data_IF_037528273263
#
_entry.id   IF_037528273263
#
_cell.length_a   1.000
_cell.length_b   1.000
_cell.length_c   1.000
_cell.angle_alpha   90.00
_cell.angle_beta   90.00
_cell.angle_gamma   90.00
#
_symmetry.space_group_name_H-M   'P 1'
#
loop_
_entity.id
_entity.type
_entity.pdbx_description
1 polymer ?
#
# COMPACT_ATOMS: atom_id res chain seq x y z
N UNK A 1 24.28 24.54 -19.90
CA UNK A 1 23.20 23.06 -19.29
C UNK A 1 23.09 22.11 -19.52
N UNK A 2 22.79 21.92 -21.24
CA UNK A 2 22.92 20.55 -22.03
C UNK A 2 23.67 19.60 -21.79
N UNK A 3 25.30 20.18 -21.94
CA UNK A 3 26.22 19.47 -22.27
C UNK A 3 26.74 18.15 -20.70
N UNK A 4 26.22 18.95 -19.88
CA UNK A 4 26.50 18.01 -18.58
C UNK A 4 25.67 17.30 -18.45
N UNK A 5 24.08 17.38 -18.63
CA UNK A 5 23.15 16.49 -18.81
C UNK A 5 23.52 15.49 -19.62
N UNK A 6 23.79 15.94 -20.65
CA UNK A 6 24.30 14.82 -21.93
C UNK A 6 25.46 13.44 -21.62
N UNK A 7 26.34 14.31 -20.82
CA UNK A 7 27.30 13.63 -20.19
C UNK A 7 27.09 12.64 -19.22
N UNK A 8 26.42 13.04 -18.27
CA UNK A 8 25.98 12.33 -17.14
C UNK A 8 24.88 11.15 -17.43
N UNK A 9 23.75 11.10 -18.63
CA UNK A 9 23.38 10.37 -19.29
C UNK A 9 23.75 9.33 -19.66
N UNK A 10 24.50 9.62 -20.58
CA UNK A 10 25.37 8.87 -21.38
C UNK A 10 26.20 7.72 -20.65
N UNK A 11 26.80 8.29 -19.49
CA UNK A 11 27.34 6.94 -18.78
C UNK A 11 26.16 6.79 -18.02
N UNK A 12 25.34 7.41 -17.73
CA UNK A 12 24.29 6.88 -16.60
C UNK A 12 23.20 5.47 -17.74
N UNK A 13 23.23 5.81 -18.75
CA UNK A 13 22.45 4.70 -19.72
C UNK A 13 23.45 3.04 -19.85
N UNK A 14 25.07 3.57 -19.68
CA UNK A 14 25.60 2.20 -19.79
C UNK A 14 25.44 1.96 -18.36
N UNK A 15 25.76 2.67 -17.18
CA UNK A 15 25.44 1.54 -15.88
C UNK A 15 23.83 1.65 -15.49
N UNK A 16 22.70 1.88 -15.80
CA UNK A 16 21.63 1.52 -16.11
C UNK A 16 21.35 -0.21 -16.66
N UNK A 17 22.22 -0.55 -17.55
CA UNK A 17 21.97 -1.88 -17.88
C UNK A 17 22.53 -2.97 -17.94
N UNK A 18 23.55 -2.01 -16.39
CA UNK A 18 24.51 -3.24 -15.62
C UNK A 18 24.12 -3.30 -14.38
N UNK A 19 23.53 -2.12 -13.55
CA UNK A 19 23.19 -2.46 -12.31
C UNK A 19 21.80 -1.55 -11.77
N UNK A 20 20.82 -2.47 -11.20
CA UNK A 20 19.37 -2.04 -10.77
C UNK A 20 19.77 -1.18 -9.99
N UNK A 21 20.44 -1.05 -8.56
CA UNK A 21 20.96 0.02 -7.62
C UNK A 21 20.88 1.62 -8.22
N UNK A 22 21.91 1.41 -8.86
CA UNK A 22 22.34 2.94 -9.49
C UNK A 22 20.96 3.50 -10.17
N UNK A 23 20.40 2.90 -11.08
CA UNK A 23 19.15 3.41 -11.76
C UNK A 23 18.29 3.23 -10.66
N UNK A 24 18.09 3.27 -9.83
CA UNK A 24 16.66 3.72 -8.40
C UNK A 24 17.42 5.18 -8.22
N UNK A 25 18.84 5.27 -7.99
CA UNK A 25 19.15 6.61 -7.43
C UNK A 25 19.00 7.45 -8.77
N UNK A 26 19.03 7.30 -10.19
CA UNK A 26 19.26 8.57 -10.91
C UNK A 26 18.22 8.75 -11.34
N UNK A 27 16.90 7.84 -11.43
CA UNK A 27 16.01 7.98 -11.89
C UNK A 27 14.91 9.07 -11.68
N UNK A 28 15.03 9.43 -10.18
CA UNK A 28 14.55 10.22 -9.77
C UNK A 28 14.64 11.47 -10.13
N UNK A 29 15.85 12.08 -10.38
CA UNK A 29 16.56 13.18 -10.89
C UNK A 29 16.37 13.20 -12.68
N UNK A 30 16.30 12.34 -13.63
CA UNK A 30 16.03 12.20 -14.31
C UNK A 30 14.33 13.02 -14.80
N UNK A 31 13.56 11.99 -13.93
CA UNK A 31 11.96 12.36 -13.82
C UNK A 31 11.91 14.41 -13.05
N UNK A 32 12.65 14.59 -12.51
CA UNK A 32 12.90 16.24 -12.45
C UNK A 32 13.58 16.76 -13.37
N UNK A 33 14.42 16.59 -14.40
CA UNK A 33 14.88 17.14 -15.29
C UNK A 33 14.03 16.83 -16.90
N UNK A 34 13.21 15.22 -16.74
CA UNK A 34 12.13 15.47 -17.73
C UNK A 34 10.93 16.53 -17.32
N UNK A 35 10.30 16.62 -16.15
CA UNK A 35 9.22 17.24 -15.71
C UNK A 35 10.17 19.32 -15.91
N UNK A 36 11.06 19.53 -16.13
CA UNK A 36 11.43 21.02 -15.49
C UNK A 36 11.95 21.30 -17.61
N UNK A 37 11.81 20.09 -18.43
CA UNK A 37 12.74 20.40 -19.99
C UNK A 37 11.41 19.81 -20.94
N UNK A 38 10.83 19.20 -20.53
CA UNK A 38 9.88 18.66 -21.55
C UNK A 38 8.66 18.68 -21.91
N UNK A 39 7.74 18.19 -22.90
CA UNK A 39 6.71 18.45 -23.27
C UNK A 39 5.72 18.11 -22.45
N UNK A 40 4.61 18.65 -22.86
CA UNK A 40 3.52 18.14 -22.04
C UNK A 40 2.59 16.72 -22.99
N UNK A 41 3.18 16.25 -23.71
CA UNK A 41 3.07 14.64 -23.98
C UNK A 41 3.70 14.05 -23.51
N UNK A 42 4.97 14.41 -23.44
CA UNK A 42 6.09 13.19 -22.78
C UNK A 42 5.91 13.06 -21.40
N UNK A 43 5.03 14.30 -20.55
CA UNK A 43 4.44 14.27 -19.08
C UNK A 43 3.41 13.05 -18.79
N UNK A 44 2.75 13.25 -20.04
CA UNK A 44 1.20 12.39 -20.50
C UNK A 44 1.92 10.62 -20.24
N UNK A 45 3.52 10.69 -21.54
CA UNK A 45 3.88 9.09 -21.67
C UNK A 45 4.00 8.43 -20.20
N UNK A 46 5.06 9.69 -19.49
CA UNK A 46 5.52 8.90 -18.37
C UNK A 46 4.49 8.78 -16.85
N UNK A 47 3.53 9.48 -17.00
CA UNK A 47 1.94 9.14 -16.37
C UNK A 47 0.92 7.79 -16.75
N UNK A 48 0.75 7.60 -18.20
CA UNK A 48 0.59 6.18 -18.78
C UNK A 48 1.56 5.23 -17.63
N UNK A 49 2.71 5.43 -18.15
CA UNK A 49 4.01 4.15 -17.21
C UNK A 49 3.71 4.06 -16.01
N UNK A 50 3.35 5.07 -15.07
CA UNK A 50 2.94 5.59 -13.95
C UNK A 50 1.86 4.21 -13.79
N UNK A 51 0.96 4.87 -14.40
CA UNK A 51 -0.40 4.51 -14.14
C UNK A 51 -0.41 2.58 -14.49
N UNK A 52 0.12 2.46 -15.70
CA UNK A 52 -0.19 0.90 -16.04
C UNK A 52 0.48 0.20 -14.91
N UNK A 53 1.92 0.38 -14.81
CA UNK A 53 2.66 -0.22 -13.44
C UNK A 53 1.58 -0.29 -11.76
N UNK A 54 1.05 0.82 -11.51
CA UNK A 54 0.25 0.78 -10.25
C UNK A 54 -0.80 -0.07 -10.80
N UNK A 55 -1.34 0.01 -11.99
CA UNK A 55 -3.20 -0.77 -12.49
C UNK A 55 -2.49 -2.46 -13.00
N UNK A 56 -1.88 -2.61 -13.33
CA UNK A 56 -1.38 -3.90 -13.99
C UNK A 56 -1.58 -5.03 -13.27
N UNK A 57 -1.60 -4.98 -11.67
CA UNK A 57 -2.31 -6.21 -11.14
C UNK A 57 -3.64 -6.23 -10.66
N UNK A 58 -4.42 -5.53 -10.89
CA UNK A 58 -5.57 -5.89 -11.09
C UNK A 58 -6.86 -7.21 -11.74
N UNK A 59 -5.70 -8.00 -12.74
CA UNK A 59 -5.91 -9.20 -13.26
C UNK A 59 -5.82 -10.36 -12.96
N UNK A 60 -4.64 -10.30 -12.12
CA UNK A 60 -3.74 -11.79 -11.82
C UNK A 60 -4.06 -12.20 -10.42
N UNK A 61 -4.94 -11.79 -9.80
CA UNK A 61 -4.81 -12.25 -8.36
C UNK A 61 -5.17 -13.81 -7.56
N UNK A 62 -5.02 -14.76 -8.95
CA UNK A 62 -6.19 -16.01 -8.93
C UNK A 62 -4.33 -17.37 -8.70
N UNK A 63 -3.73 -16.86 -9.68
CA UNK A 63 -2.55 -18.12 -10.06
C UNK A 63 -1.33 -17.91 -10.06
N UNK A 64 -0.19 -17.60 -10.61
CA UNK A 64 1.00 -17.66 -10.04
C UNK A 64 2.22 -16.81 -9.24
N UNK A 65 2.23 -17.29 -7.93
CA UNK A 65 3.49 -17.72 -7.49
C UNK A 65 4.68 -16.85 -8.02
N UNK A 66 5.12 -16.39 -6.32
CA UNK A 66 6.51 -15.20 -5.93
C UNK A 66 6.84 -14.51 -6.30
N UNK A 67 7.73 -14.89 -7.79
CA UNK A 67 8.64 -14.35 -8.36
C UNK A 67 8.42 -12.92 -9.44
N UNK A 68 7.35 -13.48 -9.88
CA UNK A 68 6.49 -11.69 -10.52
C UNK A 68 6.05 -11.09 -9.73
N UNK A 69 5.44 -11.60 -8.40
CA UNK A 69 5.40 -10.74 -7.30
C UNK A 69 6.60 -9.84 -6.74
N UNK A 70 7.33 -10.38 -7.08
CA UNK A 70 9.03 -9.95 -6.44
C UNK A 70 9.20 -8.24 -6.96
N UNK A 71 9.26 -8.61 -8.29
CA UNK A 71 9.49 -7.75 -9.72
C UNK A 71 8.12 -6.25 -9.37
N UNK A 72 6.91 -6.76 -9.54
CA UNK A 72 6.16 -5.84 -9.45
C UNK A 72 6.13 -5.03 -8.15
N UNK A 73 6.85 -5.57 -6.98
CA UNK A 73 6.63 -4.81 -5.74
C UNK A 73 7.97 -4.04 -5.55
N UNK A 74 9.18 -4.57 -6.10
CA UNK A 74 10.25 -3.70 -6.68
C UNK A 74 10.07 -2.83 -7.62
N UNK A 75 9.19 -2.90 -8.18
CA UNK A 75 9.21 -1.41 -9.56
C UNK A 75 7.81 -0.25 -8.93
N UNK A 76 7.09 -0.95 -8.21
CA UNK A 76 6.19 -0.21 -7.76
C UNK A 76 6.70 0.76 -6.61
N UNK A 77 7.83 -0.10 -5.66
CA UNK A 77 8.98 0.78 -4.75
C UNK A 77 9.17 1.67 -5.57
N UNK A 78 9.84 1.85 -6.87
CA UNK A 78 10.96 2.52 -7.53
C UNK A 78 10.03 3.74 -7.62
N UNK A 79 8.77 3.39 -8.31
CA UNK A 79 7.89 4.63 -8.51
C UNK A 79 7.22 5.44 -7.24
N UNK A 80 6.94 4.70 -6.35
CA UNK A 80 7.07 5.61 -5.08
C UNK A 80 8.36 6.50 -4.48
N UNK A 81 9.25 5.93 -4.61
CA UNK A 81 10.25 6.11 -4.48
C UNK A 81 10.57 7.79 -5.36
N UNK A 82 10.32 7.75 -6.71
CA UNK A 82 10.50 8.16 -7.55
C UNK A 82 9.24 9.92 -7.58
N UNK A 83 8.00 9.55 -6.77
CA UNK A 83 6.97 10.24 -6.09
C UNK A 83 7.61 10.93 -4.84
N UNK A 84 8.14 10.42 -3.97
CA UNK A 84 8.63 10.58 -3.39
C UNK A 84 9.76 12.08 -3.08
N UNK A 85 10.62 11.40 -3.89
CA UNK A 85 11.70 12.59 -4.37
C UNK A 85 11.18 13.73 -5.31
N UNK A 86 10.17 14.00 -5.67
CA UNK A 86 9.28 14.71 -6.68
C UNK A 86 8.63 15.68 -5.66
N UNK A 87 7.94 15.30 -4.46
CA UNK A 87 7.17 15.99 -3.18
C UNK A 87 8.24 16.58 -2.46
N UNK A 88 9.04 16.12 -2.23
CA UNK A 88 10.68 16.27 -1.47
C UNK A 88 11.54 17.57 -2.15
N UNK A 89 10.98 17.37 -3.75
CA UNK A 89 11.81 18.63 -4.18
C UNK A 89 11.01 19.85 -4.40
N UNK A 90 9.75 19.60 -4.49
CA UNK A 90 8.55 20.49 -4.61
C UNK A 90 8.62 21.17 -3.28
N UNK A 91 8.82 20.68 -1.92
CA UNK A 91 8.20 20.96 -0.63
C UNK A 91 10.25 22.10 -0.88
N UNK A 92 11.17 21.50 -1.08
CA UNK A 92 12.33 22.35 -0.91
C UNK A 92 12.59 23.54 -1.94
N UNK A 93 11.91 23.50 -2.85
CA UNK A 93 11.97 24.75 -3.95
C UNK A 93 10.68 25.73 -3.27
N UNK A 94 9.23 25.38 -2.96
CA UNK A 94 8.69 25.96 -2.30
C UNK A 94 9.34 26.39 -0.67
N UNK A 95 10.17 25.69 -0.32
CA UNK A 95 10.49 26.83 0.65
C UNK A 95 11.81 28.10 0.80
N UNK A 96 12.58 27.23 -0.51
CA UNK A 96 13.69 28.19 -0.88
C UNK A 96 12.69 29.59 -1.56
N UNK A 97 11.80 29.30 -2.45
CA UNK A 97 10.96 30.57 -2.92
C UNK A 97 10.18 31.42 -1.70
N UNK A 98 9.85 30.48 -0.21
CA UNK A 98 9.14 31.81 0.83
C UNK A 98 10.53 32.02 1.33
N UNK A 99 11.77 31.96 1.55
CA UNK A 99 12.80 32.70 2.05
C UNK A 99 13.17 33.28 1.66
N UNK A 100 13.11 33.40 -0.11
CA UNK A 100 13.29 34.68 -0.82
C UNK A 100 12.88 35.63 -0.53
N UNK A 101 10.91 35.04 -0.65
CA UNK A 101 10.01 36.52 -0.24
C UNK A 101 10.40 37.11 1.16
N UNK A 102 10.89 36.04 2.30
CA UNK A 102 11.12 37.14 4.20
C UNK A 102 12.66 37.62 4.17
N UNK A 103 13.78 37.96 3.05
CA UNK A 103 14.97 38.68 3.62
C UNK A 103 14.18 40.54 3.95
N UNK A 104 13.78 40.63 5.06
CA UNK A 104 13.68 41.97 5.31
C UNK A 104 15.28 42.87 4.84
N UNK A 105 15.13 43.62 4.19
CA UNK A 105 15.95 45.01 4.08
C UNK A 105 17.70 44.67 4.81
N UNK A 106 17.83 44.68 2.99
CA UNK A 106 18.24 45.86 2.09
C UNK A 106 19.26 45.15 0.88
N UNK A 107 19.31 46.32 0.28
CA UNK A 107 20.55 46.96 -1.29
C UNK A 107 19.62 45.76 -2.17
N UNK A 108 19.06 46.87 -3.11
CA UNK A 108 19.41 47.09 -4.14
C UNK A 108 20.26 46.72 -5.12
N UNK A 109 20.17 45.50 -5.86
CA UNK A 109 20.74 45.17 -6.82
C UNK A 109 20.00 43.73 -7.48
N UNK A 110 20.01 43.67 -8.71
CA UNK A 110 19.92 42.33 -9.72
C UNK A 110 18.20 42.04 -9.24
N UNK A 111 18.13 43.01 -10.56
CA UNK A 111 16.62 42.42 -11.61
C UNK A 111 16.44 41.60 -12.36
N UNK A 112 17.39 40.92 -12.21
CA UNK A 112 18.24 38.99 -13.18
C UNK A 112 17.94 38.20 -12.44
N UNK A 113 17.60 38.18 -11.34
CA UNK A 113 17.21 37.00 -10.38
C UNK A 113 15.65 37.17 -9.98
N UNK A 114 15.22 37.83 -10.50
CA UNK A 114 13.59 38.08 -10.26
C UNK A 114 12.60 37.14 -11.90
N UNK A 115 13.21 37.19 -12.80
CA UNK A 115 12.82 36.17 -14.26
C UNK A 115 13.41 34.49 -13.68
N UNK A 116 14.80 34.32 -12.90
CA UNK A 116 15.15 33.03 -12.51
C UNK A 116 13.95 32.35 -11.68
N UNK A 117 13.34 33.73 -10.53
CA UNK A 117 12.40 32.97 -9.38
C UNK A 117 11.10 32.16 -10.59
N UNK A 118 10.88 33.06 -11.33
CA UNK A 118 9.24 33.18 -12.46
C UNK A 118 9.74 31.79 -13.03
N UNK A 119 10.71 31.62 -13.83
CA UNK A 119 10.78 30.14 -14.19
C UNK A 119 10.29 29.18 -12.93
N UNK A 120 11.52 29.29 -12.24
CA UNK A 120 11.43 28.48 -10.96
C UNK A 120 10.44 28.31 -10.26
N UNK A 121 9.25 28.77 -10.09
CA UNK A 121 7.71 29.03 -9.70
C UNK A 121 7.03 28.32 -10.92
N UNK A 122 7.32 28.71 -12.16
CA UNK A 122 6.44 27.92 -13.63
C UNK A 122 6.64 26.33 -13.13
N UNK A 123 8.03 25.97 -12.75
CA UNK A 123 8.45 24.90 -13.24
C UNK A 123 7.96 24.53 -11.83
N UNK A 124 7.69 25.01 -10.45
CA UNK A 124 7.23 24.38 -9.55
C UNK A 124 5.93 23.99 -9.98
N UNK A 125 4.66 25.17 -10.00
CA UNK A 125 3.61 24.67 -10.38
C UNK A 125 3.13 23.48 -11.33
N UNK A 126 4.33 23.51 -12.71
CA UNK A 126 4.21 22.47 -13.51
C UNK A 126 3.97 20.63 -12.41
N UNK A 127 5.59 21.03 -12.01
CA UNK A 127 5.49 19.61 -11.17
C UNK A 127 4.52 19.29 -9.92
N UNK A 128 3.92 20.36 -9.22
CA UNK A 128 2.66 19.99 -8.37
C UNK A 128 1.30 19.85 -9.35
N UNK A 129 1.31 20.33 -10.51
CA UNK A 129 -0.06 19.77 -11.60
C UNK A 129 0.08 18.06 -11.86
N UNK A 130 1.67 18.36 -11.78
CA UNK A 130 1.62 16.55 -12.50
C UNK A 130 1.36 16.11 -11.44
N UNK A 131 1.95 16.16 -10.01
CA UNK A 131 1.25 15.36 -8.91
C UNK A 131 -0.41 15.36 -8.31
N UNK A 132 -0.83 16.38 -8.51
CA UNK A 132 -2.16 16.57 -8.51
C UNK A 132 -2.87 15.54 -9.56
N UNK A 133 -2.38 15.34 -11.05
CA UNK A 133 -2.81 14.26 -11.83
C UNK A 133 -2.88 13.08 -11.19
N UNK A 134 -1.66 12.86 -10.24
CA UNK A 134 -2.06 11.39 -9.88
C UNK A 134 -2.80 10.86 -8.43
N UNK A 135 -4.11 10.09 -9.32
CA UNK A 135 -5.12 10.01 -8.33
C UNK A 135 -4.72 9.04 -6.45
N UNK A 136 -4.94 9.77 -5.63
CA UNK A 136 -4.12 9.22 -4.46
C UNK A 136 -4.96 8.48 -3.68
N UNK A 137 -6.37 8.09 -3.82
CA UNK A 137 -6.70 6.68 -4.48
C UNK A 137 -6.00 5.73 -5.26
N UNK A 138 -5.58 5.70 -6.15
CA UNK A 138 -4.88 4.45 -6.73
C UNK A 138 -3.77 4.01 -6.13
N UNK A 139 -3.30 5.58 -5.46
CA UNK A 139 -1.69 5.61 -5.11
C UNK A 139 -2.07 4.66 -3.75
N UNK A 140 -2.72 4.84 -2.77
CA UNK A 140 -3.51 3.89 -1.70
C UNK A 140 -3.57 2.48 -1.79
N UNK A 141 -4.03 2.49 -2.90
CA UNK A 141 -4.76 0.58 -3.50
C UNK A 141 -3.51 -0.12 -3.97
N UNK A 142 -2.36 0.97 -4.38
CA UNK A 142 -1.47 -0.06 -5.38
C UNK A 142 -0.58 0.08 -4.01
N UNK A 143 -0.06 1.12 -3.00
CA UNK A 143 0.10 0.87 -1.60
C UNK A 143 0.42 -0.07 -1.15
N UNK A 144 -1.06 -0.76 -0.28
CA UNK A 144 -1.60 -1.13 0.17
C UNK A 144 -0.88 -2.97 -0.47
N UNK A 145 -1.06 -3.19 -1.66
CA UNK A 145 -0.55 -4.28 -2.67
C UNK A 145 0.72 -4.42 -2.69
N UNK A 146 1.70 -3.77 -2.13
CA UNK A 146 3.22 -3.69 -2.25
C UNK A 146 3.49 -3.26 -0.96
N UNK A 147 2.60 -3.88 0.36
CA UNK A 147 2.92 -4.07 1.70
C UNK A 147 3.34 -2.60 2.42
N UNK A 148 3.55 -1.12 1.63
CA UNK A 148 3.50 -0.62 2.29
C UNK A 148 2.30 0.84 3.14
N UNK A 149 1.87 -0.05 3.87
CA UNK A 149 0.15 -0.19 4.57
C UNK A 149 0.52 1.39 4.91
N UNK A 150 1.61 1.97 6.04
CA UNK A 150 1.77 3.69 6.40
C UNK A 150 1.79 4.20 5.20
N UNK A 151 1.95 4.21 3.90
CA UNK A 151 1.96 5.02 3.11
C UNK A 151 0.10 4.83 2.68
N UNK A 152 0.01 3.61 2.63
CA UNK A 152 -1.42 3.64 1.73
C UNK A 152 -2.39 4.55 2.97
N UNK A 153 -2.07 4.55 4.25
CA UNK A 153 -3.20 5.26 4.80
C UNK A 153 -2.77 6.46 4.55
N UNK A 154 -1.58 6.89 4.84
CA UNK A 154 -1.16 8.80 4.04
C UNK A 154 -1.65 9.25 3.19
N UNK A 155 -2.16 7.96 2.36
CA UNK A 155 -2.56 9.04 0.75
C UNK A 155 -3.81 8.99 0.93
N UNK A 156 -4.62 8.01 1.57
CA UNK A 156 -6.23 7.80 1.66
C UNK A 156 -6.57 8.59 2.33
N UNK A 157 -5.62 9.07 3.74
CA UNK A 157 -6.59 10.49 4.65
C UNK A 157 -6.09 11.43 3.71
N UNK A 158 -5.58 11.93 2.89
CA UNK A 158 -5.07 12.85 2.26
C UNK A 158 -6.45 12.68 0.93
N UNK A 159 -6.87 11.74 0.81
CA UNK A 159 -8.23 11.65 -0.51
C UNK A 159 -8.85 11.74 0.35
N UNK A 160 -9.64 11.41 1.42
CA UNK A 160 -10.81 11.75 1.86
C UNK A 160 -10.57 13.14 2.56
N UNK A 161 -9.95 14.00 3.08
CA UNK A 161 -9.52 15.11 2.79
C UNK A 161 -10.10 16.17 1.85
N UNK A 162 -9.11 15.86 0.87
CA UNK A 162 -9.22 16.49 -0.26
C UNK A 162 -10.62 16.82 -0.71
N UNK A 163 -10.96 15.43 -0.99
CA UNK A 163 -12.04 15.20 -1.60
C UNK A 163 -13.48 15.42 -0.76
N UNK A 164 -13.13 15.51 0.61
CA UNK A 164 -14.42 15.35 1.57
C UNK A 164 -15.76 14.47 1.43
N UNK A 165 -15.11 13.08 0.48
CA UNK A 165 -16.05 12.36 0.47
C UNK A 165 -16.56 11.47 1.72
N UNK A 166 -17.91 10.69 1.50
CA UNK A 166 -18.70 10.04 2.80
C UNK A 166 -17.85 8.93 2.97
N UNK A 167 -17.15 9.29 4.73
CA UNK A 167 -16.09 8.50 5.01
C UNK A 167 -16.75 7.06 4.61
N UNK A 168 -18.10 7.30 5.34
CA UNK A 168 -19.09 5.93 5.11
C UNK A 168 -19.10 4.90 3.92
N UNK A 169 -18.52 5.47 2.77
CA UNK A 169 -18.52 4.66 1.66
C UNK A 169 -17.13 3.63 1.42
N UNK A 170 -15.88 4.33 2.18
CA UNK A 170 -14.69 3.86 2.08
C UNK A 170 -14.00 3.78 3.50
N UNK A 171 -15.18 3.18 4.06
CA UNK A 171 -15.04 2.87 5.81
C UNK A 171 -14.27 1.49 5.48
N UNK A 172 -14.71 0.02 4.67
CA UNK A 172 -14.56 -1.30 4.55
C UNK A 172 -12.73 -1.25 3.96
N UNK A 173 -12.34 -0.24 3.23
CA UNK A 173 -11.24 -0.55 3.05
C UNK A 173 -10.19 -0.18 4.08
N UNK A 174 -10.49 1.35 4.89
CA UNK A 174 -9.68 1.69 5.72
C UNK A 174 -9.44 0.77 7.15
N UNK A 175 -10.90 0.10 7.14
CA UNK A 175 -10.71 -1.04 8.00
C UNK A 175 -9.51 -2.63 8.03
N UNK A 176 -9.22 -2.65 6.52
CA UNK A 176 -8.80 -3.42 6.12
C UNK A 176 -7.11 -3.10 6.23
N UNK A 177 -6.79 -1.62 5.88
CA UNK A 177 -6.08 -0.95 5.98
C UNK A 177 -5.10 -1.09 7.47
N UNK A 178 -6.07 -0.87 8.76
CA UNK A 178 -5.59 -0.66 10.07
C UNK A 178 -5.03 -2.37 10.25
N UNK A 179 -6.07 -3.21 10.31
CA UNK A 179 -5.74 -4.44 10.48
C UNK A 179 -4.58 -5.36 9.87
N UNK A 180 -4.45 -4.64 8.63
CA UNK A 180 -3.34 -5.08 7.89
C UNK A 180 -1.91 -4.51 8.59
N UNK A 181 -1.80 -3.55 9.47
CA UNK A 181 -0.99 -2.53 10.52
C UNK A 181 -0.59 -2.97 11.61
N UNK A 182 -1.72 -4.22 11.88
CA UNK A 182 -2.31 -4.53 13.50
C UNK A 182 -2.26 -3.43 14.31
N UNK A 183 -2.73 -2.65 14.03
CA UNK A 183 -3.46 -1.51 14.87
C UNK A 183 -4.85 -1.34 15.32
N UNK A 184 -5.24 -2.37 16.55
CA UNK A 184 -6.78 -2.69 16.72
C UNK A 184 -7.71 -1.56 17.45
N UNK A 185 -6.50 -0.40 17.72
CA UNK A 185 -7.71 1.05 18.31
C UNK A 185 -7.84 2.17 16.65
N UNK A 186 -6.88 1.82 15.72
CA UNK A 186 -7.44 2.02 14.21
C UNK A 186 -9.07 1.49 13.94
N UNK A 187 -8.69 0.00 13.95
CA UNK A 187 -10.33 -0.47 13.72
C UNK A 187 -11.57 -0.15 14.58
N UNK A 188 -11.04 0.00 16.14
CA UNK A 188 -12.14 0.16 16.67
C UNK A 188 -12.95 2.18 16.75
N UNK A 189 -11.76 2.42 16.02
CA UNK A 189 -12.02 4.22 15.96
C UNK A 189 -13.16 4.27 14.37
N UNK A 190 -12.39 3.31 13.28
CA UNK A 190 -13.53 3.12 12.08
C UNK A 190 -15.22 2.42 12.69
N UNK A 191 -14.94 1.11 13.75
CA UNK A 191 -16.12 1.15 13.80
C UNK A 191 -17.41 2.03 14.39
N UNK A 192 -16.61 3.06 15.30
CA UNK A 192 -17.23 4.15 16.18
C UNK A 192 -17.97 4.73 14.89
N UNK A 193 -17.07 5.18 14.35
CA UNK A 193 -17.73 6.05 12.86
C UNK A 193 -18.65 5.83 12.45
N UNK A 194 -18.97 4.09 12.01
CA UNK A 194 -19.67 3.70 11.11
C UNK A 194 -20.70 3.60 11.71
N UNK A 195 -22.05 4.40 10.90
CA UNK A 195 -23.66 4.08 11.28
C UNK A 195 -24.36 3.13 10.43
N UNK A 196 -23.71 2.47 9.70
CA UNK A 196 -24.43 1.52 8.87
C UNK A 196 -23.96 -0.06 9.68
N UNK A 197 -24.57 -1.25 9.18
CA UNK A 197 -24.72 -2.65 9.87
C UNK A 197 -23.14 -2.91 8.78
N UNK A 198 -22.55 -3.30 9.64
CA UNK A 198 -21.15 -3.85 9.35
C UNK A 198 -21.54 -5.07 8.23
N UNK A 199 -20.53 -5.05 7.63
CA UNK A 199 -20.58 -6.82 6.43
C UNK A 199 -19.95 -7.74 7.65
N UNK A 200 -20.09 -9.09 7.59
CA UNK A 200 -19.55 -10.58 8.21
C UNK A 200 -18.23 -10.02 7.93
N UNK A 201 -17.47 -9.83 6.84
CA UNK A 201 -15.94 -9.61 7.07
C UNK A 201 -15.48 -8.39 7.56
N UNK A 202 -16.22 -7.40 7.92
CA UNK A 202 -15.87 -6.45 8.87
C UNK A 202 -15.69 -7.29 10.29
N UNK A 203 -16.98 -7.21 10.44
CA UNK A 203 -16.96 -7.85 11.86
C UNK A 203 -16.10 -8.89 12.12
N UNK A 204 -15.95 -9.95 11.58
CA UNK A 204 -14.97 -10.83 11.53
C UNK A 204 -13.60 -10.24 12.01
N UNK A 205 -13.34 -9.13 10.78
CA UNK A 205 -11.91 -8.26 10.97
C UNK A 205 -11.80 -7.44 12.28
N UNK A 206 -12.71 -6.84 12.92
CA UNK A 206 -13.13 -6.22 14.27
C UNK A 206 -12.47 -6.91 15.57
N UNK A 207 -13.47 -7.77 15.31
CA UNK A 207 -13.59 -8.78 16.60
C UNK A 207 -11.88 -9.64 16.44
N UNK A 208 -11.24 -9.95 15.12
CA UNK A 208 -9.92 -10.47 15.50
C UNK A 208 -9.12 -9.32 16.02
N UNK A 209 -9.23 -8.17 15.37
CA UNK A 209 -8.15 -6.98 15.58
C UNK A 209 -8.14 -6.70 16.90
N UNK A 210 -9.68 -6.75 17.53
CA UNK A 210 -9.75 -6.44 19.38
C UNK A 210 -9.56 -7.79 20.08
N UNK A 211 -9.25 -8.58 19.48
CA UNK A 211 -9.03 -9.88 20.01
C UNK A 211 -10.26 -10.58 21.08
N UNK A 212 -11.08 -10.50 20.54
CA UNK A 212 -12.36 -10.79 21.25
C UNK A 212 -12.63 -12.15 19.81
N UNK A 213 -11.83 -12.96 20.48
CA UNK A 213 -11.70 -14.36 19.89
C UNK A 213 -12.78 -15.30 19.98
N UNK A 214 -13.85 -15.28 21.01
CA UNK A 214 -15.10 -15.65 21.32
C UNK A 214 -16.10 -15.21 20.56
N UNK A 215 -16.12 -14.08 19.91
CA UNK A 215 -17.24 -13.70 18.99
C UNK A 215 -16.88 -13.71 17.77
N UNK A 216 -15.33 -13.76 17.63
CA UNK A 216 -14.61 -13.99 16.42
C UNK A 216 -15.29 -15.52 16.09
N UNK A 217 -15.06 -16.64 16.69
CA UNK A 217 -15.59 -17.83 16.35
C UNK A 217 -17.03 -17.58 16.01
N UNK A 218 -17.92 -17.23 16.41
CA UNK A 218 -19.09 -17.13 16.09
C UNK A 218 -19.25 -16.58 14.90
N UNK A 219 -18.77 -15.62 14.95
CA UNK A 219 -18.86 -14.66 13.51
C UNK A 219 -18.29 -15.68 12.07
N UNK A 220 -17.23 -16.53 12.63
CA UNK A 220 -17.32 -17.14 11.33
C UNK A 220 -17.69 -18.91 10.95
N UNK A 221 -18.47 -19.11 12.71
CA UNK A 221 -19.33 -20.33 12.26
C UNK A 221 -20.91 -19.48 11.49
N UNK A 222 -21.30 -18.28 11.85
CA UNK A 222 -22.37 -17.81 10.88
C UNK A 222 -21.36 -17.28 9.40
N UNK A 223 -20.05 -17.47 8.58
CA UNK A 223 -19.67 -17.14 8.09
C UNK A 223 -19.80 -19.06 7.19
N UNK A 224 -19.60 -19.62 7.84
CA UNK A 224 -19.35 -21.16 7.24
C UNK A 224 -20.95 -21.18 6.93
N UNK A 225 -21.80 -20.92 7.48
CA UNK A 225 -23.54 -21.23 7.29
C UNK A 225 -23.63 -20.56 5.49
N UNK A 226 -23.19 -19.23 5.83
CA UNK A 226 -23.59 -18.85 4.43
C UNK A 226 -22.60 -19.10 2.87
N UNK A 227 -21.03 -19.67 3.49
CA UNK A 227 -20.23 -19.59 2.34
C UNK A 227 -19.66 -20.89 2.56
N UNK A 228 -20.14 -21.96 2.96
CA UNK A 228 -19.28 -22.95 2.86
C UNK A 228 -18.16 -23.72 2.32
N UNK A 229 -17.86 -22.79 1.24
CA UNK A 229 -16.82 -23.12 0.27
C UNK A 229 -15.45 -22.63 0.29
N UNK A 230 -15.59 -21.89 1.06
CA UNK A 230 -14.53 -20.74 1.60
C UNK A 230 -13.58 -21.22 2.59
N UNK A 231 -12.07 -21.68 2.29
CA UNK A 231 -11.47 -22.15 3.14
C UNK A 231 -10.77 -20.95 4.35
N UNK A 232 -10.98 -19.46 3.91
CA UNK A 232 -10.34 -18.68 4.86
C UNK A 232 -11.21 -18.62 5.83
N UNK A 233 -12.51 -18.73 5.71
CA UNK A 233 -13.66 -18.52 7.17
C UNK A 233 -13.25 -20.05 8.22
N UNK A 234 -12.56 -21.01 7.80
CA UNK A 234 -12.53 -22.51 8.58
C UNK A 234 -10.67 -22.17 9.17
N UNK A 235 -9.97 -21.16 7.83
CA UNK A 235 -8.51 -21.17 9.01
C UNK A 235 -8.89 -19.95 9.73
N UNK A 236 -9.72 -18.90 9.58
CA UNK A 236 -10.22 -18.20 11.04
C UNK A 236 -10.54 -18.71 12.26
N UNK A 237 -11.67 -19.71 12.06
CA UNK A 237 -11.95 -20.38 12.90
C UNK A 237 -11.03 -20.89 14.07
N UNK A 238 -10.47 -21.99 13.50
CA UNK A 238 -9.10 -22.67 13.65
C UNK A 238 -8.28 -21.66 14.48
N UNK A 239 -7.50 -21.01 14.20
CA UNK A 239 -6.83 -19.66 14.26
C UNK A 239 -7.18 -19.21 15.83
N UNK A 240 -8.69 -18.40 15.34
CA UNK A 240 -9.50 -18.21 16.78
C UNK A 240 -9.78 -19.23 18.35
N UNK A 241 -9.52 -20.46 17.75
CA UNK A 241 -9.83 -21.35 18.62
C UNK A 241 -8.57 -22.33 19.60
N UNK A 242 -7.76 -21.95 18.20
CA UNK A 242 -6.00 -21.87 18.87
C UNK A 242 -5.58 -21.10 20.46
N UNK A 243 -5.80 -19.33 19.47
CA UNK A 243 -5.31 -18.35 20.54
C UNK A 243 -6.56 -18.69 21.76
N UNK A 244 -7.78 -19.21 21.96
CA UNK A 244 -8.48 -19.57 23.21
C UNK A 244 -8.25 -20.54 23.55
N UNK A 245 -6.92 -21.43 23.52
CA UNK A 245 -6.39 -22.64 24.02
C UNK A 245 -7.54 -23.76 24.34
N UNK A 246 -8.47 -23.98 23.23
CA UNK A 246 -9.20 -24.52 22.98
C UNK A 246 -8.68 -25.86 22.02
N UNK A 247 -7.01 -26.64 22.38
CA UNK A 247 -6.60 -27.37 21.65
C UNK A 247 -7.29 -28.34 20.80
N UNK A 248 -8.11 -29.03 22.51
CA UNK A 248 -8.54 -30.84 21.90
C UNK A 248 -10.52 -30.41 21.08
N UNK A 249 -10.84 -29.30 21.19
CA UNK A 249 -11.73 -28.78 20.25
C UNK A 249 -10.79 -28.60 18.80
N UNK A 250 -9.94 -28.03 18.59
CA UNK A 250 -9.44 -27.90 17.33
C UNK A 250 -9.16 -29.11 16.48
N UNK A 251 -8.36 -29.99 17.22
CA UNK A 251 -7.99 -31.42 16.66
C UNK A 251 -9.59 -32.54 16.23
N UNK A 252 -10.35 -32.32 17.20
CA UNK A 252 -11.37 -32.66 16.57
C UNK A 252 -12.41 -31.90 15.27
N UNK A 253 -12.54 -30.89 15.36
CA UNK A 253 -13.01 -30.03 14.46
C UNK A 253 -12.13 -30.03 12.93
N UNK A 254 -11.13 -29.51 13.33
CA UNK A 254 -10.05 -30.32 11.77
C UNK A 254 -9.93 -31.80 11.21
N UNK A 255 -10.24 -33.12 12.27
CA UNK A 255 -10.70 -34.32 11.60
C UNK A 255 -11.75 -33.99 11.31
N UNK A 256 -12.92 -33.81 12.01
CA UNK A 256 -14.25 -33.59 11.42
C UNK A 256 -14.35 -33.31 9.80
N UNK A 257 -13.94 -31.69 9.54
CA UNK A 257 -14.11 -30.82 8.94
C UNK A 257 -12.79 -31.10 7.91
N UNK A 258 -12.16 -32.15 8.05
CA UNK A 258 -11.26 -32.52 6.75
C UNK A 258 -11.44 -33.73 6.17
N UNK A 259 -12.00 -34.51 6.88
CA UNK A 259 -12.78 -35.84 6.40
C UNK A 259 -14.26 -35.92 5.68
N UNK A 260 -14.61 -35.12 6.46
CA UNK A 260 -16.10 -34.51 5.63
C UNK A 260 -16.33 -33.79 4.31
N UNK A 261 -15.36 -32.97 4.11
CA UNK A 261 -15.90 -31.99 2.79
C UNK A 261 -14.52 -31.76 1.68
N UNK A 262 -13.49 -32.21 1.91
CA UNK A 262 -12.38 -32.07 0.91
C UNK A 262 -10.85 -32.61 0.87
N UNK A 263 -10.18 -33.26 0.45
CA UNK A 263 -9.17 -33.71 0.73
C UNK A 263 -7.87 -32.38 0.11
N UNK A 264 -8.02 -31.69 -0.31
CA UNK A 264 -7.53 -30.64 -0.95
C UNK A 264 -6.93 -29.19 0.44
N UNK A 265 -8.17 -29.50 1.46
CA UNK A 265 -7.85 -28.54 2.26
C UNK A 265 -6.85 -28.92 3.44
N UNK A 266 -6.44 -30.48 3.45
CA UNK A 266 -5.51 -31.23 4.49
C UNK A 266 -4.62 -30.63 4.93
N UNK A 267 -3.71 -30.09 3.82
CA UNK A 267 -2.16 -29.73 3.82
C UNK A 267 -2.25 -28.44 4.70
N UNK A 268 -3.22 -27.61 4.48
CA UNK A 268 -3.02 -26.14 5.15
C UNK A 268 -4.40 -26.30 7.01
N UNK A 269 -4.69 -27.43 7.11
CA UNK A 269 -5.27 -27.07 8.44
C UNK A 269 -4.94 -28.30 8.93
N UNK A 270 -3.51 -29.16 8.09
CA UNK A 270 -3.05 -30.24 9.22
C UNK A 270 -1.69 -29.23 9.79
N UNK A 271 -1.43 -28.09 9.75
CA UNK A 271 -0.39 -27.00 9.87
C UNK A 271 -0.76 -26.69 11.94
N UNK A 272 -2.37 -26.50 11.67
CA UNK A 272 -2.90 -26.58 12.87
C UNK A 272 -3.02 -27.53 13.65
N UNK A 273 -3.47 -28.49 13.18
CA UNK A 273 -3.67 -29.94 13.71
C UNK A 273 -2.40 -30.46 14.26
N UNK A 274 -1.42 -29.97 13.85
CA UNK A 274 0.04 -30.79 14.15
C UNK A 274 0.62 -29.98 15.41
N UNK A 275 0.46 -28.48 15.81
CA UNK A 275 0.55 -27.19 16.24
C UNK A 275 -1.24 -27.48 17.49
N UNK A 276 -1.54 -27.83 17.41
CA UNK A 276 -2.60 -28.08 18.52
C UNK A 276 -2.32 -29.41 19.37
N UNK A 277 -1.67 -30.54 18.27
CA UNK A 277 -1.53 -31.64 19.28
C UNK A 277 0.09 -31.54 19.74
N UNK A 278 1.05 -30.68 19.21
CA UNK A 278 2.05 -31.05 20.35
C UNK A 278 1.83 -29.20 21.38
N UNK A 279 1.13 -28.93 21.36
CA UNK A 279 0.68 -28.08 22.25
C UNK A 279 -0.01 -29.09 23.46
N UNK A 280 -0.33 -29.71 23.25
CA UNK A 280 -1.51 -30.91 23.95
C UNK A 280 0.09 -31.92 24.86
N UNK A 281 1.06 -32.29 24.26
CA UNK A 281 1.79 -33.58 24.03
C UNK A 281 1.07 -34.84 23.76
N UNK A 282 0.23 -34.53 22.84
CA UNK A 282 -0.56 -35.73 22.25
C UNK A 282 0.54 -35.91 21.10
N UNK A 283 1.59 -36.71 21.06
CA UNK A 283 2.39 -37.26 19.92
C UNK A 283 1.74 -38.45 19.11
N UNK A 284 0.57 -39.17 19.92
CA UNK A 284 0.76 -39.91 19.01
C UNK A 284 -0.63 -39.43 17.62
N UNK A 285 -0.94 -38.38 17.86
CA UNK A 285 -1.63 -37.26 16.76
C UNK A 285 -0.77 -37.16 15.38
N UNK A 286 0.56 -36.34 15.77
CA UNK A 286 1.60 -35.42 15.23
C UNK A 286 2.20 -36.32 14.13
#
# INVERSE_FOLDING_TARGET
RHDLASKIFTCCSIMMKHDFKVTIYLLPHILVYVLLGCSQEDQQEVYTEIMAVLKHDDQHIISIQDSASDLCQLSTQTVFSMLDHLTQWARHKFQALNAEKFPQSKSNRDKVDSKVSTVDYEDYQSVTRFLDLIPQDTLAVASFRSKAYTRAVMHFESFITEKKQNIQEHLGFLQKLYAAMHEPDGVAGVSAIRKAEPSLKEQILEHESIGLLRDATACYDRAIQLEPDQIIHYHGVVKSMLGLGQLSTVITQVENGVHANRSEWTDELNTYRVEAAWKLSQWDLV
#
